data_IF_757313963419
#
_entry.id   IF_757313963419
#
_cell.length_a   1.000
_cell.length_b   1.000
_cell.length_c   1.000
_cell.angle_alpha   90.00
_cell.angle_beta   90.00
_cell.angle_gamma   90.00
#
_symmetry.space_group_name_H-M   'P 1'
#
loop_
_entity.id
_entity.type
_entity.pdbx_description
1 polymer ?
#
# COMPACT_ATOMS: atom_id res chain seq x y z
N UNK A 1 11.94 -34.43 -3.75
CA UNK A 1 12.06 -33.16 -2.49
C UNK A 1 12.80 -32.58 -3.21
N UNK A 2 12.99 -30.93 -3.26
CA UNK A 2 13.42 -29.70 -3.64
C UNK A 2 14.98 -30.11 -3.18
N UNK A 3 16.20 -30.12 -3.54
CA UNK A 3 17.51 -30.05 -3.84
C UNK A 3 18.10 -28.94 -2.45
N UNK A 4 18.95 -29.97 -1.56
CA UNK A 4 19.67 -28.73 -0.73
C UNK A 4 20.00 -27.58 -0.98
N UNK A 5 19.79 -26.59 -0.34
CA UNK A 5 20.63 -25.27 -1.18
C UNK A 5 22.30 -25.08 -0.61
N UNK A 6 22.97 -24.07 -1.29
CA UNK A 6 24.09 -24.04 -1.06
C UNK A 6 24.67 -23.36 -0.28
N UNK A 7 25.34 -23.43 0.51
CA UNK A 7 25.69 -22.42 1.41
C UNK A 7 25.82 -20.98 1.38
N UNK A 8 25.64 -20.55 0.10
CA UNK A 8 25.50 -19.14 -0.45
C UNK A 8 23.94 -18.67 -0.18
N UNK A 9 23.30 -19.96 -1.04
CA UNK A 9 21.82 -19.70 -0.42
C UNK A 9 21.38 -19.34 0.69
N UNK A 10 21.69 -20.53 1.66
CA UNK A 10 21.75 -20.67 2.89
C UNK A 10 21.78 -19.17 3.61
N UNK A 11 23.07 -18.25 3.60
CA UNK A 11 23.04 -17.59 3.91
C UNK A 11 22.36 -16.00 3.87
N UNK A 12 22.04 -16.23 2.58
CA UNK A 12 21.15 -15.34 1.89
C UNK A 12 20.02 -15.05 2.31
N UNK A 13 19.34 -16.68 2.51
CA UNK A 13 17.76 -16.40 2.99
C UNK A 13 17.69 -16.40 4.34
N UNK A 14 19.01 -16.44 5.62
CA UNK A 14 19.08 -15.77 6.86
C UNK A 14 19.42 -14.89 6.73
N UNK A 15 19.74 -13.91 6.08
CA UNK A 15 20.18 -12.31 6.15
C UNK A 15 19.08 -11.75 5.48
N UNK A 16 17.93 -12.19 4.67
CA UNK A 16 16.73 -11.64 4.40
C UNK A 16 15.90 -11.59 5.54
N UNK A 17 15.51 -13.08 6.00
CA UNK A 17 15.02 -13.17 7.45
C UNK A 17 14.91 -12.02 8.44
N UNK A 18 16.46 -11.83 8.77
CA UNK A 18 17.04 -10.83 9.67
C UNK A 18 16.75 -9.60 8.85
N UNK A 19 17.24 -8.68 8.02
CA UNK A 19 16.42 -7.85 7.38
C UNK A 19 14.70 -7.41 7.65
N UNK A 20 14.31 -8.42 7.27
CA UNK A 20 12.58 -8.12 7.87
C UNK A 20 12.05 -7.96 9.05
N UNK A 21 13.22 -8.15 9.88
CA UNK A 21 12.86 -8.83 11.58
C UNK A 21 13.32 -7.73 12.54
N UNK A 22 14.72 -7.08 11.88
CA UNK A 22 15.44 -6.60 12.77
C UNK A 22 16.20 -5.08 12.38
N UNK A 23 16.00 -4.15 13.09
CA UNK A 23 16.05 -3.62 14.35
C UNK A 23 14.44 -3.61 14.82
N UNK A 24 13.49 -2.99 13.37
CA UNK A 24 11.88 -3.26 13.60
C UNK A 24 11.60 -3.81 12.67
N UNK A 25 10.51 -4.72 12.81
CA UNK A 25 10.18 -5.60 11.67
C UNK A 25 9.15 -4.83 10.76
N UNK A 26 9.25 -5.57 9.38
CA UNK A 26 8.63 -4.88 7.96
C UNK A 26 9.55 -3.83 7.42
N UNK A 27 9.35 -2.97 6.77
CA UNK A 27 10.45 -2.20 5.86
C UNK A 27 9.47 -0.99 5.28
N UNK A 28 8.28 -0.89 5.87
CA UNK A 28 7.29 0.72 6.02
C UNK A 28 7.34 0.93 7.76
N UNK A 29 7.06 2.35 7.56
CA UNK A 29 6.35 3.24 8.97
C UNK A 29 5.93 4.55 8.51
N UNK A 30 4.88 4.83 9.31
CA UNK A 30 4.07 6.17 8.81
C UNK A 30 4.78 7.02 9.82
N UNK A 31 5.13 7.92 9.57
CA UNK A 31 5.99 9.08 10.35
C UNK A 31 4.64 10.62 9.45
N UNK A 32 4.47 11.30 11.11
CA UNK A 32 3.98 12.56 10.98
C UNK A 32 4.50 13.62 9.88
N UNK A 33 4.10 14.64 9.38
CA UNK A 33 4.93 15.53 8.41
C UNK A 33 5.07 16.90 9.31
N UNK A 34 3.75 17.23 9.98
CA UNK A 34 3.93 18.32 10.79
C UNK A 34 3.65 17.84 12.36
N UNK A 35 4.37 18.93 12.98
CA UNK A 35 4.98 19.22 14.48
C UNK A 35 3.75 18.69 15.23
N UNK A 36 3.52 18.17 16.60
CA UNK A 36 2.41 17.64 17.20
C UNK A 36 3.16 18.28 18.54
N UNK A 37 4.26 19.00 19.32
CA UNK A 37 5.01 18.90 19.74
C UNK A 37 4.08 20.08 21.05
N UNK A 38 2.91 20.85 21.02
CA UNK A 38 2.56 21.90 21.72
C UNK A 38 1.02 21.66 21.42
N UNK A 39 0.41 22.32 22.30
CA UNK A 39 -1.48 22.68 22.30
C UNK A 39 -1.78 22.96 21.43
N UNK A 40 -0.98 24.14 20.51
CA UNK A 40 -1.44 24.80 19.07
C UNK A 40 -1.00 23.50 17.95
N UNK A 41 0.13 22.88 17.84
CA UNK A 41 -0.07 21.74 16.93
C UNK A 41 -0.56 20.84 16.92
N UNK A 42 -1.33 20.28 17.82
CA UNK A 42 -2.26 19.71 18.17
C UNK A 42 -3.87 19.89 17.69
N UNK A 43 -4.14 21.39 18.47
CA UNK A 43 -4.97 22.06 17.71
C UNK A 43 -5.40 22.01 16.06
N UNK A 44 -4.70 22.19 15.57
CA UNK A 44 -4.40 22.85 13.83
C UNK A 44 -4.50 20.84 13.56
N UNK A 45 -3.49 19.95 14.06
CA UNK A 45 -3.75 18.36 13.90
C UNK A 45 -4.94 17.80 13.51
N UNK A 46 -5.55 18.49 15.03
CA UNK A 46 -6.64 17.70 15.29
C UNK A 46 -8.32 18.49 15.36
N UNK A 47 -8.75 18.48 16.45
CA UNK A 47 -9.90 19.25 16.46
C UNK A 47 -9.66 20.70 17.78
N UNK A 48 -10.03 21.84 17.26
CA UNK A 48 -10.88 22.06 16.48
C UNK A 48 -10.17 22.38 14.95
N UNK A 49 -9.10 22.42 14.82
CA UNK A 49 -8.62 23.14 13.43
C UNK A 49 -9.17 22.18 12.32
N UNK A 50 -8.76 20.98 12.37
CA UNK A 50 -8.74 19.54 11.15
C UNK A 50 -10.81 20.14 11.10
N UNK A 51 -11.59 21.09 11.04
CA UNK A 51 -12.91 20.74 11.07
C UNK A 51 -12.67 21.70 9.64
N UNK A 52 -11.73 23.08 9.65
CA UNK A 52 -11.79 24.16 7.94
C UNK A 52 -11.78 23.20 7.10
N UNK A 53 -10.18 22.17 6.82
CA UNK A 53 -9.82 21.80 5.77
C UNK A 53 -11.23 20.62 5.47
N UNK A 54 -11.71 20.07 6.53
CA UNK A 54 -13.05 19.36 6.25
C UNK A 54 -14.17 19.82 5.46
N UNK A 55 -14.51 20.79 6.06
CA UNK A 55 -15.22 21.83 5.49
C UNK A 55 -15.27 22.41 4.20
N UNK A 56 -13.46 22.99 3.82
CA UNK A 56 -13.69 23.24 2.22
C UNK A 56 -13.61 22.24 1.45
N UNK A 57 -12.99 20.97 1.87
CA UNK A 57 -13.02 19.41 1.20
C UNK A 57 -14.60 18.86 0.59
N UNK A 58 -15.78 19.34 1.93
CA UNK A 58 -17.01 19.03 1.64
C UNK A 58 -17.72 19.97 0.69
N UNK A 59 -17.51 20.98 0.40
CA UNK A 59 -17.67 22.32 -0.45
C UNK A 59 -17.07 21.86 -1.56
N UNK A 60 -15.78 21.75 -1.77
CA UNK A 60 -15.07 21.42 -3.06
C UNK A 60 -14.18 20.22 -2.93
N UNK A 61 -14.82 18.67 -3.35
CA UNK A 61 -13.78 17.27 -3.43
C UNK A 61 -12.55 17.46 -3.64
N UNK A 62 -11.93 19.00 -4.91
CA UNK A 62 -11.41 18.38 -5.39
C UNK A 62 -9.63 18.82 -4.54
N UNK A 63 -10.20 19.66 -3.49
CA UNK A 63 -9.46 19.88 -2.30
C UNK A 63 -8.63 19.35 -1.64
N UNK A 64 -8.91 17.82 -1.51
CA UNK A 64 -8.98 16.80 -1.01
C UNK A 64 -7.49 16.27 -1.26
N UNK A 65 -6.93 16.71 -2.61
CA UNK A 65 -5.47 16.77 -2.91
C UNK A 65 -4.76 18.13 -2.44
N UNK A 66 -5.25 18.95 -1.78
CA UNK A 66 -4.46 20.20 -1.38
C UNK A 66 -4.41 19.96 -0.11
N UNK A 67 -5.35 19.52 1.01
CA UNK A 67 -5.40 19.18 1.85
C UNK A 67 -5.07 18.18 2.78
N UNK A 68 -4.61 16.96 1.65
CA UNK A 68 -4.39 15.37 2.29
C UNK A 68 -3.45 15.13 1.86
N UNK A 69 -2.74 14.12 1.85
CA UNK A 69 -1.83 13.30 1.14
C UNK A 69 -2.41 12.58 -0.02
N UNK A 70 -3.31 12.61 -0.13
CA UNK A 70 -4.05 11.83 -0.98
C UNK A 70 -3.20 11.96 -2.35
N UNK A 71 -2.71 13.28 -3.19
CA UNK A 71 -2.30 13.75 -4.60
C UNK A 71 -0.96 12.87 -4.77
N UNK A 72 -0.11 12.55 -3.06
CA UNK A 72 0.68 11.75 -3.58
C UNK A 72 0.93 10.03 -2.94
N UNK A 73 -0.43 9.78 -2.70
CA UNK A 73 -0.47 8.83 -2.18
C UNK A 73 -1.28 7.44 -3.24
N UNK A 74 -0.12 6.06 -3.14
CA UNK A 74 -0.62 5.30 -3.86
C UNK A 74 -0.84 4.17 -3.46
N UNK A 75 -2.04 3.10 -3.42
CA UNK A 75 -2.44 2.37 -2.75
C UNK A 75 -1.75 0.83 -3.67
N UNK A 76 -0.45 -0.20 -3.27
CA UNK A 76 -0.31 -0.84 -3.80
C UNK A 76 -1.13 -2.46 -3.42
N UNK A 77 -1.96 -2.78 -4.28
CA UNK A 77 -2.94 -3.66 -4.12
C UNK A 77 -2.95 -4.81 -4.33
N UNK A 78 -3.22 -6.01 -3.50
CA UNK A 78 -3.11 -7.63 -3.92
C UNK A 78 -3.79 -8.33 -3.49
N UNK A 79 -4.21 -9.31 -4.43
CA UNK A 79 -4.74 -10.48 -3.09
C UNK A 79 -3.95 -11.64 -2.94
N UNK A 80 -2.42 -11.55 -3.17
CA UNK A 80 -1.45 -12.87 -3.39
C UNK A 80 -1.93 -13.90 -4.10
N UNK A 81 -2.35 -13.73 -5.21
CA UNK A 81 -2.77 -14.98 -6.18
C UNK A 81 -1.16 -15.25 -6.77
N UNK A 82 -0.54 -14.58 -7.71
CA UNK A 82 0.52 -14.86 -8.01
C UNK A 82 1.82 -13.94 -7.68
N UNK A 83 2.16 -13.93 -6.50
CA UNK A 83 3.29 -13.18 -6.01
C UNK A 83 4.67 -13.96 -6.73
N UNK A 84 5.30 -13.19 -7.58
CA UNK A 84 7.03 -13.14 -8.10
C UNK A 84 6.29 -14.63 -9.09
N UNK A 85 7.71 -15.53 -8.82
CA UNK A 85 7.33 -17.30 -9.09
C UNK A 85 6.69 -17.98 -8.08
N UNK A 86 5.89 -17.61 -7.17
CA UNK A 86 5.40 -18.59 -6.08
C UNK A 86 4.01 -18.70 -5.99
N UNK A 87 3.67 -18.10 -6.86
CA UNK A 87 2.09 -18.32 -7.29
C UNK A 87 1.23 -17.86 -6.21
N UNK A 88 0.16 -18.61 -6.04
CA UNK A 88 -1.13 -18.67 -5.31
C UNK A 88 -0.47 -19.10 -3.72
N UNK A 89 0.43 -17.78 -2.89
CA UNK A 89 0.47 -17.85 -1.42
C UNK A 89 -0.52 -17.00 -0.76
N UNK A 90 -1.42 -16.48 -0.71
CA UNK A 90 -2.48 -15.66 -0.30
C UNK A 90 -1.83 -14.19 0.24
N UNK A 91 -2.64 -13.33 0.70
CA UNK A 91 -2.30 -11.90 0.84
C UNK A 91 -1.18 -11.86 2.04
N UNK A 92 -1.68 -12.46 3.00
CA UNK A 92 -0.51 -12.04 4.24
C UNK A 92 0.85 -12.82 3.68
N UNK A 93 1.92 -13.50 3.05
CA UNK A 93 2.56 -14.33 2.03
C UNK A 93 3.62 -13.30 0.98
N UNK A 94 2.16 -12.46 0.38
CA UNK A 94 2.74 -11.76 -0.27
C UNK A 94 3.06 -10.19 0.33
N UNK A 95 2.72 -9.70 1.34
CA UNK A 95 2.79 -8.33 2.21
C UNK A 95 4.29 -8.38 1.88
N UNK A 96 5.66 -9.15 2.46
CA UNK A 96 6.48 -8.67 1.86
C UNK A 96 7.37 -8.23 0.97
N UNK A 97 6.75 -8.48 -0.32
CA UNK A 97 6.94 -8.21 -1.72
C UNK A 97 5.96 -6.54 -1.42
N UNK A 98 5.00 -6.55 -1.71
CA UNK A 98 4.12 -5.45 -1.57
C UNK A 98 4.72 -4.08 -0.67
N UNK A 99 5.51 -4.13 0.76
CA UNK A 99 6.23 -3.25 1.48
C UNK A 99 7.62 -3.29 0.59
N UNK A 100 7.99 -3.94 -0.09
CA UNK A 100 9.15 -3.53 -0.89
C UNK A 100 9.08 -2.48 -2.04
N UNK A 101 7.44 -3.00 -2.75
CA UNK A 101 7.22 -1.83 -3.54
C UNK A 101 7.14 -0.91 -3.27
N UNK A 102 6.73 -0.26 -2.26
CA UNK A 102 6.29 1.11 -1.15
C UNK A 102 7.87 1.79 -1.45
N UNK A 103 8.50 0.50 -0.73
CA UNK A 103 10.28 1.01 -0.24
C UNK A 103 10.36 1.44 -1.92
N UNK A 104 10.41 0.55 -2.96
CA UNK A 104 11.04 1.80 -4.46
C UNK A 104 9.92 2.30 -4.82
N UNK A 105 9.02 2.60 -4.60
CA UNK A 105 8.12 4.29 -4.95
C UNK A 105 8.50 5.07 -4.30
N UNK A 106 8.78 4.96 -2.47
CA UNK A 106 9.37 6.30 -2.11
C UNK A 106 10.60 6.65 -2.52
N UNK A 107 11.99 5.39 -2.62
CA UNK A 107 12.92 6.01 -2.61
C UNK A 107 13.55 6.18 -3.99
N UNK A 108 12.33 5.99 -5.20
CA UNK A 108 12.96 6.30 -5.91
C UNK A 108 12.26 7.63 -7.04
N UNK A 109 11.30 7.49 -6.68
CA UNK A 109 9.93 8.70 -7.12
C UNK A 109 9.17 9.52 -5.85
N UNK A 110 9.74 9.52 -4.82
CA UNK A 110 9.09 10.22 -3.51
C UNK A 110 7.78 9.88 -3.43
N UNK A 111 6.88 8.63 -3.77
CA UNK A 111 5.94 8.41 -4.12
C UNK A 111 5.16 7.49 -2.30
N UNK A 112 4.35 8.18 -1.98
CA UNK A 112 4.08 7.69 -0.75
C UNK A 112 2.70 6.41 -0.72
N UNK A 113 3.03 5.47 -0.27
CA UNK A 113 2.39 4.08 -0.23
C UNK A 113 1.84 3.55 0.65
N UNK A 114 0.30 3.33 0.62
CA UNK A 114 -0.06 1.82 1.34
C UNK A 114 0.28 0.70 0.37
N UNK A 115 0.21 -0.48 1.10
CA UNK A 115 0.32 -1.77 0.49
C UNK A 115 -1.01 -2.37 1.56
N UNK A 116 -1.83 -2.99 0.61
CA UNK A 116 -3.26 -3.16 0.55
C UNK A 116 -3.32 -4.87 0.20
N UNK A 117 -3.60 -5.75 1.37
CA UNK A 117 -3.73 -7.40 0.60
C UNK A 117 -4.70 -7.40 1.14
N UNK A 118 -5.64 -7.89 0.32
CA UNK A 118 -7.08 -8.01 0.12
C UNK A 118 -7.32 -9.64 0.45
N UNK A 119 -7.70 -10.28 1.43
CA UNK A 119 -8.29 -11.20 1.64
C UNK A 119 -10.07 -11.84 0.26
N UNK A 120 -9.15 -11.97 -0.71
CA UNK A 120 -10.74 -11.77 -1.51
C UNK A 120 -10.06 -12.31 -2.99
N UNK A 121 -10.57 -13.75 -3.32
CA UNK A 121 -10.57 -14.05 -4.92
C UNK A 121 -11.49 -13.68 -6.34
N UNK A 122 -12.46 -13.64 -5.49
CA UNK A 122 -13.56 -13.26 -6.42
C UNK A 122 -13.82 -11.71 -7.49
N UNK A 123 -13.31 -11.69 -8.43
CA UNK A 123 -12.60 -10.71 -9.21
C UNK A 123 -13.78 -9.15 -8.75
N UNK A 124 -15.09 -9.71 -8.99
CA UNK A 124 -16.40 -8.53 -9.14
C UNK A 124 -16.12 -8.02 -7.99
N UNK A 125 -15.40 -8.74 -6.35
CA UNK A 125 -15.47 -8.48 -5.18
C UNK A 125 -14.43 -7.50 -5.32
N UNK A 126 -13.50 -7.86 -6.00
CA UNK A 126 -12.28 -7.37 -6.00
C UNK A 126 -12.31 -5.82 -6.34
N UNK A 127 -12.92 -5.71 -7.48
CA UNK A 127 -13.25 -4.01 -8.28
C UNK A 127 -13.88 -3.53 -7.29
N UNK A 128 -15.27 -4.06 -6.35
CA UNK A 128 -15.99 -3.20 -5.65
C UNK A 128 -15.02 -2.83 -4.49
N UNK A 129 -14.00 -3.30 -3.80
CA UNK A 129 -13.68 -3.20 -2.90
C UNK A 129 -12.49 -2.22 -3.41
N UNK A 130 -11.82 -2.50 -4.46
CA UNK A 130 -10.70 -1.40 -4.73
C UNK A 130 -11.50 0.00 -5.42
N UNK A 131 -12.26 -0.01 -6.07
CA UNK A 131 -13.24 1.29 -6.63
C UNK A 131 -13.44 2.01 -5.33
N UNK A 132 -14.27 0.89 -4.22
CA UNK A 132 -14.44 1.82 -2.60
C UNK A 132 -13.08 2.71 -2.03
N UNK A 133 -12.14 2.12 -2.61
CA UNK A 133 -10.67 2.57 -1.56
C UNK A 133 -10.22 4.12 -2.55
N UNK A 134 -11.02 4.10 -3.73
CA UNK A 134 -10.38 5.29 -4.60
C UNK A 134 -10.75 7.20 -3.46
N UNK A 135 -11.82 7.12 -3.03
CA UNK A 135 -11.15 8.68 -1.58
C UNK A 135 -10.16 8.47 -1.16
N UNK A 136 -9.67 7.66 -0.71
CA UNK A 136 -7.88 7.71 0.14
C UNK A 136 -6.98 7.81 -1.07
N UNK A 137 -7.34 7.45 -2.25
CA UNK A 137 -6.04 7.38 -3.17
C UNK A 137 -5.70 8.01 -4.01
N UNK A 138 -4.59 8.61 -4.40
CA UNK A 138 -4.24 9.53 -5.53
C UNK A 138 -3.91 8.11 -6.91
N UNK A 139 -3.56 7.03 -6.88
CA UNK A 139 -3.38 6.16 -7.79
C UNK A 139 -3.63 4.63 -6.75
N UNK A 140 -3.90 3.91 -7.98
CA UNK A 140 -4.01 2.54 -7.37
C UNK A 140 -3.27 1.31 -8.48
N UNK A 141 -2.20 0.60 -8.15
CA UNK A 141 -0.93 -0.06 -8.61
C UNK A 141 -1.75 -1.18 -8.06
N UNK A 142 -2.22 -2.35 -9.06
CA UNK A 142 -2.91 -3.52 -9.00
C UNK A 142 -0.98 -4.39 -9.54
N UNK A 143 -1.04 -5.22 -8.10
CA UNK A 143 0.51 -6.20 -7.83
C UNK A 143 0.19 -7.79 -7.65
N UNK A 144 1.00 -8.55 -8.44
CA UNK A 144 1.21 -9.86 -8.29
C UNK A 144 -0.68 -10.48 -8.00
N UNK A 145 -1.65 -10.47 -8.78
CA UNK A 145 -2.89 -11.28 -9.28
C UNK A 145 -2.91 -11.58 -10.33
N UNK A 146 -3.44 -12.68 -9.78
CA UNK A 146 -3.43 -14.04 -11.57
C UNK A 146 -4.09 -13.49 -12.61
N UNK A 147 -3.53 -14.21 -13.77
CA UNK A 147 -4.30 -14.39 -14.84
C UNK A 147 -5.02 -15.28 -14.77
N UNK A 148 -6.12 -15.18 -15.87
CA UNK A 148 -6.46 -14.49 -16.12
C UNK A 148 -7.41 -12.75 -15.81
N UNK A 149 -7.67 -13.45 -14.68
CA UNK A 149 -8.44 -12.44 -13.33
C UNK A 149 -7.79 -11.11 -13.43
N UNK A 150 -6.30 -10.71 -13.30
CA UNK A 150 -5.99 -9.19 -13.54
C UNK A 150 -6.08 -8.52 -14.71
N UNK A 151 -6.17 -8.68 -15.60
CA UNK A 151 -6.94 -8.08 -16.72
C UNK A 151 -8.47 -7.72 -16.75
N UNK A 152 -9.07 -8.62 -16.26
CA UNK A 152 -10.51 -8.05 -16.47
C UNK A 152 -10.58 -7.30 -14.99
N UNK A 153 -10.08 -7.42 -14.05
CA UNK A 153 -10.46 -6.48 -12.69
C UNK A 153 -9.52 -5.18 -13.15
N UNK A 154 -8.22 -4.35 -13.69
CA UNK A 154 -7.81 -3.84 -14.46
C UNK A 154 -8.85 -2.81 -15.36
N UNK A 155 -9.42 -3.75 -16.04
CA UNK A 155 -10.18 -2.71 -17.12
C UNK A 155 -11.39 -2.79 -16.57
N UNK A 156 -12.12 -3.18 -15.37
CA UNK A 156 -13.35 -2.94 -14.95
C UNK A 156 -13.28 -1.46 -13.71
N UNK A 157 -11.81 -1.49 -13.41
CA UNK A 157 -11.37 -0.46 -12.55
C UNK A 157 -11.36 0.63 -13.11
N UNK A 158 -10.55 0.51 -14.47
CA UNK A 158 -10.37 1.92 -15.25
C UNK A 158 -11.87 2.28 -16.13
N UNK A 159 -12.88 1.21 -15.61
CA UNK A 159 -14.48 2.02 -16.24
C UNK A 159 -15.30 2.65 -15.72
N UNK A 160 -14.46 2.45 -14.01
CA UNK A 160 -15.05 3.33 -12.92
C UNK A 160 -14.25 4.53 -12.80
#
# INVERSE_FOLDING_TARGET
>A
MAAPLSPAEEALRDAAREYHRSPVRGKISITPTKPLMNQRDLSLAYSPGVAYPCLDIERDPSLAAEFTSRGNLVGVVTNGTAVLGLGNIGPLAAKPVMEGKGCLFKKFAGIDVFDIELAETDPDKLVDIIAALEPTLGGINLEDIKAPECFYIEKKLRER
#
